data_IF_489560391818
#
_entry.id   IF_489560391818
#
_cell.length_a   1.000
_cell.length_b   1.000
_cell.length_c   1.000
_cell.angle_alpha   90.00
_cell.angle_beta   90.00
_cell.angle_gamma   90.00
#
_symmetry.space_group_name_H-M   'P 1'
#
loop_
_entity.id
_entity.type
_entity.pdbx_description
1 polymer ?
#
# COMPACT_ATOMS: atom_id res chain seq x y z
N UNK A 1 -13.40 -3.81 -6.55
CA UNK A 1 -13.81 -4.71 -5.60
C UNK A 1 -12.94 -4.86 -4.42
N UNK A 2 -13.22 -4.70 -2.97
CA UNK A 2 -11.92 -4.87 -2.08
C UNK A 2 -12.16 -6.16 -1.10
N UNK A 3 -11.55 -6.90 -0.86
CA UNK A 3 -11.21 -7.62 0.21
C UNK A 3 -10.70 -7.28 1.35
N UNK A 4 -11.10 -7.22 3.03
CA UNK A 4 -10.60 -6.59 3.52
C UNK A 4 -10.93 -7.82 4.74
N UNK A 5 -10.11 -8.21 5.31
CA UNK A 5 -9.81 -9.31 6.58
C UNK A 5 -10.62 -10.02 5.87
N UNK A 6 -11.10 -10.74 4.83
CA UNK A 6 -11.75 -11.81 4.25
C UNK A 6 -12.58 -11.19 4.17
N UNK A 7 -13.25 -10.19 3.62
CA UNK A 7 -14.50 -9.43 3.67
C UNK A 7 -14.91 -9.42 2.42
N UNK A 8 -15.30 -9.30 1.30
CA UNK A 8 -15.83 -9.10 0.13
C UNK A 8 -16.80 -7.56 0.59
N UNK A 9 -16.33 -6.16 -0.35
CA UNK A 9 -16.76 -5.52 -0.25
C UNK A 9 -16.88 -4.77 -1.81
N UNK A 10 -18.15 -4.50 -2.45
CA UNK A 10 -18.33 -3.98 -3.51
C UNK A 10 -18.72 -2.49 -3.41
N UNK A 11 -18.03 -1.62 -4.33
CA UNK A 11 -18.40 -0.43 -3.77
C UNK A 11 -18.26 0.25 -5.55
N UNK A 12 -18.57 1.62 -5.76
CA UNK A 12 -18.59 1.88 -7.23
C UNK A 12 -18.41 3.84 -6.80
N UNK A 13 -18.33 4.33 -7.77
CA UNK A 13 -17.66 5.70 -7.89
C UNK A 13 -18.21 6.60 -6.93
N UNK A 14 -17.53 7.44 -6.38
CA UNK A 14 -18.67 8.11 -5.36
C UNK A 14 -17.92 7.56 -3.79
N UNK A 15 -18.46 6.29 -3.56
CA UNK A 15 -18.29 5.72 -2.61
C UNK A 15 -17.17 5.60 -1.58
N UNK A 16 -17.18 6.09 0.30
CA UNK A 16 -15.95 5.87 0.39
C UNK A 16 -16.02 4.60 1.55
N UNK A 17 -14.24 4.32 1.31
CA UNK A 17 -14.24 2.80 2.18
C UNK A 17 -13.37 2.67 3.11
N UNK A 18 -13.07 2.56 4.27
CA UNK A 18 -12.19 2.14 5.07
C UNK A 18 -11.51 1.03 4.61
N UNK A 19 -10.73 1.15 3.69
CA UNK A 19 -10.34 -0.43 2.89
C UNK A 19 -9.09 -0.89 3.45
N UNK A 20 -7.97 -0.33 3.96
CA UNK A 20 -7.11 -0.53 4.45
C UNK A 20 -6.41 -0.12 6.23
N UNK A 21 -7.56 -1.13 6.95
CA UNK A 21 -6.90 -0.40 8.17
C UNK A 21 -5.54 -0.72 9.08
N UNK A 22 -4.93 -0.68 10.14
CA UNK A 22 -3.80 -1.43 10.74
C UNK A 22 -3.55 -2.58 10.73
N UNK A 23 -2.97 -3.31 10.50
CA UNK A 23 -2.34 -4.34 10.50
C UNK A 23 -3.21 -5.11 10.10
N UNK A 24 -4.56 -5.11 9.17
CA UNK A 24 -5.82 -5.95 8.39
C UNK A 24 -5.12 -6.42 7.19
N UNK A 25 -4.90 -7.45 6.18
CA UNK A 25 -5.16 -7.71 5.45
C UNK A 25 -5.95 -7.16 4.61
N UNK A 26 -5.82 -6.58 3.38
CA UNK A 26 -6.38 -6.06 2.21
C UNK A 26 -5.95 -6.07 1.19
N UNK A 27 -6.89 -5.99 -0.03
CA UNK A 27 -6.45 -6.20 -1.37
C UNK A 27 -7.34 -5.90 -2.61
N UNK A 28 -7.09 -5.19 -3.67
CA UNK A 28 -7.82 -4.28 -4.48
C UNK A 28 -7.80 -4.91 -5.86
N UNK A 29 -9.50 -5.29 -6.55
CA UNK A 29 -9.52 -5.84 -7.85
C UNK A 29 -10.05 -5.19 -8.88
N UNK A 30 -9.84 -4.41 -9.56
CA UNK A 30 -10.01 -4.06 -10.71
C UNK A 30 -11.22 -4.93 -11.86
N UNK A 31 -12.55 -4.46 -12.18
CA UNK A 31 -13.34 -4.41 -12.74
C UNK A 31 -13.21 -4.54 -14.27
N UNK A 32 -13.98 -5.08 -15.34
CA UNK A 32 -14.25 -4.57 -16.81
C UNK A 32 -13.58 -3.05 -17.37
N UNK A 33 -13.93 -2.04 -16.26
CA UNK A 33 -14.06 -0.89 -16.16
C UNK A 33 -12.37 -0.38 -15.60
N UNK A 34 -11.83 0.35 -16.31
CA UNK A 34 -10.41 0.71 -15.88
C UNK A 34 -10.89 1.84 -14.42
N UNK A 35 -10.00 1.41 -13.05
CA UNK A 35 -10.15 1.49 -11.89
C UNK A 35 -9.43 2.66 -11.31
N UNK A 36 -9.71 3.92 -10.66
CA UNK A 36 -8.78 5.32 -10.15
C UNK A 36 -9.39 5.05 -8.88
N UNK A 37 -8.33 5.03 -7.81
CA UNK A 37 -9.18 4.93 -6.44
C UNK A 37 -7.70 6.59 -5.83
N UNK A 38 -8.49 7.21 -5.03
CA UNK A 38 -8.07 8.40 -4.25
C UNK A 38 -7.44 7.95 -2.75
N UNK A 39 -6.45 8.04 -2.28
CA UNK A 39 -6.10 7.47 -1.03
C UNK A 39 -5.88 8.92 0.04
N UNK A 40 -6.21 8.56 1.18
CA UNK A 40 -5.57 9.34 2.28
C UNK A 40 -5.36 8.47 3.20
N UNK A 41 -3.96 8.66 3.66
CA UNK A 41 -3.29 7.24 4.58
C UNK A 41 -2.64 8.36 5.78
N UNK A 42 -2.57 7.63 7.16
CA UNK A 42 -1.25 8.58 8.04
C UNK A 42 -0.23 7.88 7.60
N UNK A 43 0.23 7.20 6.66
CA UNK A 43 1.90 6.92 6.46
C UNK A 43 2.87 7.78 7.17
N UNK A 44 2.53 9.52 6.94
CA UNK A 44 3.64 10.43 7.59
C UNK A 44 3.77 10.51 8.98
N UNK A 45 2.59 10.28 9.79
CA UNK A 45 3.04 10.01 11.33
C UNK A 45 3.30 9.02 11.51
N UNK A 46 3.04 7.76 10.84
CA UNK A 46 3.64 6.61 11.27
C UNK A 46 5.34 6.59 10.76
N UNK A 47 5.89 7.18 9.89
CA UNK A 47 7.19 7.30 9.32
C UNK A 47 7.76 8.33 10.30
N UNK A 48 6.92 9.48 11.09
CA UNK A 48 7.86 10.41 12.02
C UNK A 48 7.91 9.78 13.23
N UNK A 49 7.31 8.29 13.26
CA UNK A 49 7.36 7.62 15.00
C UNK A 49 8.12 6.84 14.43
N UNK A 50 8.86 6.29 13.55
CA UNK A 50 9.59 5.28 13.46
C UNK A 50 8.51 3.73 13.18
N UNK A 51 7.33 3.29 13.13
CA UNK A 51 6.34 2.99 13.30
C UNK A 51 5.77 2.20 12.32
N UNK A 52 6.09 2.52 11.09
CA UNK A 52 5.57 2.08 9.64
C UNK A 52 6.48 1.19 9.38
N UNK A 53 5.90 -0.28 9.22
CA UNK A 53 6.82 -1.34 8.80
C UNK A 53 6.77 -1.31 7.67
N UNK A 54 8.33 -1.50 6.81
CA UNK A 54 7.81 -1.70 5.33
C UNK A 54 8.71 -3.01 4.63
N UNK A 55 8.21 -3.79 3.85
CA UNK A 55 8.82 -4.71 3.40
C UNK A 55 8.73 -4.77 1.45
N UNK A 56 10.17 -4.43 0.86
CA UNK A 56 9.91 -4.20 -0.28
C UNK A 56 10.11 -5.49 -1.39
N UNK A 57 10.51 -6.63 -0.56
CA UNK A 57 10.66 -8.01 -1.30
C UNK A 57 9.68 -8.84 -0.53
N UNK A 58 8.85 -10.08 -0.48
CA UNK A 58 8.07 -10.70 0.36
C UNK A 58 9.26 -11.91 1.48
N UNK A 59 10.55 -11.81 0.69
CA UNK A 59 11.63 -12.99 1.59
C UNK A 59 12.48 -11.65 2.26
N UNK A 60 12.39 -10.54 1.56
CA UNK A 60 13.07 -9.48 2.48
C UNK A 60 13.17 -9.34 3.76
N UNK A 61 14.10 -8.23 4.46
CA UNK A 61 14.00 -7.83 5.80
C UNK A 61 12.69 -7.07 5.70
N UNK A 62 12.01 -7.07 7.32
CA UNK A 62 11.70 -6.34 7.75
C UNK A 62 12.10 -4.85 8.08
N UNK A 63 11.49 -3.68 7.94
CA UNK A 63 12.50 -2.33 8.16
C UNK A 63 11.61 -1.37 8.63
N UNK A 64 11.86 -0.48 9.27
CA UNK A 64 11.15 0.93 8.85
C UNK A 64 10.87 1.80 8.36
N UNK A 65 10.00 2.12 7.65
CA UNK A 65 10.28 3.10 6.48
C UNK A 65 10.34 4.05 6.85
N UNK A 66 12.03 4.77 6.08
CA UNK A 66 12.20 6.37 6.42
C UNK A 66 13.33 6.11 7.17
N UNK A 67 13.83 4.84 7.51
CA UNK A 67 14.93 4.66 8.41
C UNK A 67 16.52 4.61 7.40
N UNK A 68 16.16 3.79 6.51
CA UNK A 68 17.55 3.54 5.71
C UNK A 68 17.67 4.77 3.94
N UNK A 69 18.55 5.29 3.40
CA UNK A 69 18.98 5.63 2.21
C UNK A 69 17.20 4.57 1.05
N UNK A 70 16.89 5.72 0.51
CA UNK A 70 15.95 5.00 -0.48
C UNK A 70 16.56 4.80 -2.11
N UNK A 71 15.47 4.08 -2.44
CA UNK A 71 16.23 3.98 -3.94
C UNK A 71 16.35 4.75 -4.98
N UNK A 72 17.36 5.08 -5.57
CA UNK A 72 17.22 6.10 -6.11
C UNK A 72 18.06 5.60 -7.82
N UNK A 73 17.53 6.51 -8.58
CA UNK A 73 17.99 6.35 -10.38
C UNK A 73 16.72 4.88 -10.64
N UNK A 74 15.48 5.40 -11.20
CA UNK A 74 14.08 5.03 -11.97
C UNK A 74 14.63 4.08 -13.23
N UNK A 75 14.90 2.98 -13.10
CA UNK A 75 15.12 2.32 -14.08
C UNK A 75 13.75 1.24 -14.97
N UNK A 76 13.14 1.22 -14.24
CA UNK A 76 11.92 0.43 -14.79
C UNK A 76 10.96 -0.31 -13.40
N UNK A 77 9.93 -0.75 -14.26
CA UNK A 77 9.36 -1.51 -12.85
C UNK A 77 9.88 -3.10 -11.72
N UNK A 78 10.20 -3.19 -10.85
CA UNK A 78 10.16 -4.29 -9.96
C UNK A 78 11.87 -4.16 -10.92
N UNK A 79 13.21 -3.51 -11.40
CA UNK A 79 14.41 -3.39 -11.37
C UNK A 79 14.89 -2.26 -10.60
N UNK A 80 15.86 -2.70 -10.07
CA UNK A 80 16.45 -1.85 -9.20
C UNK A 80 17.60 -0.79 -9.47
N UNK A 81 17.33 0.50 -9.16
CA UNK A 81 17.75 1.33 -9.83
C UNK A 81 19.67 1.24 -9.22
N UNK A 82 20.27 2.31 -9.94
CA UNK A 82 22.31 2.44 -9.41
C UNK A 82 21.72 3.42 -8.26
#
# INVERSE_FOLDING_TARGET
MSTVDGVDIVWEAGDLLLSAPGWLEHAHYEGPDRLAVYTVQDHPLHIGMESLVWQEKMDGPLLALGSEAGQTGYVGPREAGQ
#
